data_IF_469602551037
#
_entry.id   IF_469602551037
#
_cell.length_a   1.000
_cell.length_b   1.000
_cell.length_c   1.000
_cell.angle_alpha   90.00
_cell.angle_beta   90.00
_cell.angle_gamma   90.00
#
_symmetry.space_group_name_H-M   'P 1'
#
loop_
_entity.id
_entity.type
_entity.pdbx_description
1 polymer ?
#
# COMPACT_ATOMS: atom_id res chain seq x y z
N UNK A 1 -21.01 -16.56 -0.14
CA UNK A 1 -21.60 -15.46 0.65
C UNK A 1 -20.57 -14.32 0.65
N UNK A 2 -20.96 -12.50 0.19
CA UNK A 2 -20.16 -11.85 0.56
C UNK A 2 -21.48 -10.98 1.47
N UNK A 3 -21.04 -9.90 2.35
CA UNK A 3 -21.74 -8.84 2.77
C UNK A 3 -20.77 -7.28 2.72
N UNK A 4 -21.50 -6.83 1.65
CA UNK A 4 -20.88 -5.47 1.99
C UNK A 4 -20.84 -4.65 3.19
N UNK A 5 -20.03 -3.93 3.69
CA UNK A 5 -20.36 -3.06 4.72
C UNK A 5 -20.54 -1.55 4.45
N UNK A 6 -20.81 -1.12 5.31
CA UNK A 6 -20.54 0.90 5.08
C UNK A 6 -19.21 0.55 5.08
N UNK A 7 -18.43 1.66 3.91
CA UNK A 7 -17.53 2.01 4.27
C UNK A 7 -17.40 3.43 4.47
N UNK A 8 -18.27 4.84 4.68
CA UNK A 8 -18.27 6.11 4.84
C UNK A 8 -18.30 6.40 6.34
N UNK A 9 -17.09 6.22 6.61
CA UNK A 9 -16.70 7.10 8.28
C UNK A 9 -16.36 8.52 7.53
N UNK A 10 -16.96 9.63 7.56
CA UNK A 10 -16.59 10.91 7.97
C UNK A 10 -15.39 11.08 9.07
N UNK A 11 -14.32 10.90 8.40
CA UNK A 11 -12.82 11.49 9.36
C UNK A 11 -13.02 12.11 9.59
N UNK A 12 -13.77 13.76 9.70
CA UNK A 12 -14.08 14.91 9.86
C UNK A 12 -14.67 14.93 11.74
N UNK A 13 -15.09 13.85 11.72
CA UNK A 13 -16.54 13.33 12.72
C UNK A 13 -15.67 12.14 13.89
N UNK A 14 -14.66 11.39 13.10
CA UNK A 14 -14.24 10.61 14.05
C UNK A 14 -12.63 11.13 14.78
N UNK A 15 -12.56 12.64 14.16
CA UNK A 15 -10.95 12.84 15.03
C UNK A 15 -11.65 14.11 15.94
N UNK A 16 -11.22 13.48 17.55
CA UNK A 16 -11.61 14.34 18.12
C UNK A 16 -10.06 15.70 17.83
N UNK A 17 -10.32 16.55 18.02
CA UNK A 17 -9.73 17.90 17.99
C UNK A 17 -8.13 18.28 18.79
N UNK A 18 -8.10 17.50 19.74
CA UNK A 18 -7.01 17.45 20.60
C UNK A 18 -6.04 16.10 20.81
N UNK A 19 -6.46 15.25 19.63
CA UNK A 19 -5.19 14.19 20.15
C UNK A 19 -4.76 14.42 18.41
N UNK A 20 -3.66 14.77 18.54
CA UNK A 20 -2.19 15.20 17.88
C UNK A 20 -1.88 13.64 17.12
N UNK A 21 -2.13 12.09 18.04
CA UNK A 21 -2.02 10.71 17.72
C UNK A 21 -3.08 10.29 16.01
N UNK A 22 -2.62 11.35 14.23
CA UNK A 22 -2.61 10.81 13.37
C UNK A 22 -3.22 9.26 13.17
N UNK A 23 -1.86 8.50 13.50
CA UNK A 23 -1.87 6.73 13.58
C UNK A 23 -2.86 6.09 14.56
N UNK A 24 -2.75 6.48 15.47
CA UNK A 24 -3.99 5.88 16.85
C UNK A 24 -5.17 6.04 16.26
N UNK A 25 -5.65 7.56 15.36
CA UNK A 25 -7.47 7.64 15.31
C UNK A 25 -7.20 7.10 14.11
N UNK A 26 -6.08 6.91 13.02
CA UNK A 26 -6.40 5.76 11.44
C UNK A 26 -6.31 4.43 11.92
N UNK A 27 -5.84 3.89 13.19
CA UNK A 27 -5.96 2.83 13.62
C UNK A 27 -7.70 2.15 14.03
N UNK A 28 -7.82 2.91 14.75
CA UNK A 28 -9.25 3.20 15.61
C UNK A 28 -10.67 3.01 14.42
N UNK A 29 -9.69 4.10 13.15
CA UNK A 29 -10.99 4.42 12.59
C UNK A 29 -10.83 2.89 11.31
N UNK A 30 -10.26 2.53 11.00
CA UNK A 30 -9.59 0.93 10.42
C UNK A 30 -10.58 -0.16 11.28
N UNK A 31 -10.27 -0.32 12.26
CA UNK A 31 -11.28 -1.04 13.65
C UNK A 31 -12.60 -0.96 13.44
N UNK A 32 -12.90 0.70 13.17
CA UNK A 32 -14.17 0.99 13.48
C UNK A 32 -15.03 0.67 12.01
N UNK A 33 -14.32 0.38 10.68
CA UNK A 33 -15.03 0.06 9.39
C UNK A 33 -15.39 -1.52 9.86
N UNK A 34 -14.61 -2.62 9.84
CA UNK A 34 -14.95 -3.93 10.05
C UNK A 34 -16.37 -4.01 10.71
N UNK A 35 -16.57 -2.88 11.77
CA UNK A 35 -18.13 -3.23 12.37
C UNK A 35 -18.88 -2.70 12.05
N UNK A 36 -18.95 -1.58 10.81
CA UNK A 36 -20.14 -1.15 10.32
C UNK A 36 -21.62 -1.36 9.55
N UNK A 37 -22.30 -0.93 9.62
CA UNK A 37 -23.34 -1.62 9.16
C UNK A 37 -23.54 -2.34 8.54
N UNK A 38 -23.96 -3.73 7.80
CA UNK A 38 -24.06 -4.43 6.22
C UNK A 38 -25.14 -3.62 5.74
N UNK A 39 -25.08 -3.51 4.17
CA UNK A 39 -25.78 -2.72 3.31
C UNK A 39 -26.18 -3.66 2.48
N UNK A 40 -25.92 -4.79 2.09
CA UNK A 40 -26.02 -5.53 0.75
C UNK A 40 -25.67 -7.11 0.84
N UNK A 41 -26.71 -8.05 0.75
CA UNK A 41 -26.09 -9.00 0.80
C UNK A 41 -26.00 -9.91 -0.73
N UNK A 42 -24.95 -10.33 -0.70
CA UNK A 42 -25.03 -10.97 -2.35
C UNK A 42 -24.65 -12.38 -1.51
N UNK A 43 -25.38 -13.61 -2.45
CA UNK A 43 -25.28 -15.19 -2.53
C UNK A 43 -25.02 -15.67 -4.04
N UNK A 44 -24.37 -16.68 -3.81
CA UNK A 44 -24.03 -17.31 -5.01
C UNK A 44 -24.86 -18.39 -5.34
N UNK A 45 -25.86 -18.21 -5.93
CA UNK A 45 -26.69 -19.72 -5.66
C UNK A 45 -28.41 -19.39 -5.25
N UNK A 46 -29.13 -19.87 -5.65
CA UNK A 46 -30.02 -19.84 -4.60
C UNK A 46 -30.35 -20.81 -3.56
N UNK A 47 -30.81 -20.10 -2.49
CA UNK A 47 -30.78 -21.03 -0.99
C UNK A 47 -31.50 -20.14 0.15
N UNK A 48 -33.16 -19.88 -0.20
CA UNK A 48 -34.22 -19.29 -0.20
C UNK A 48 -33.67 -19.15 1.56
N UNK A 49 -34.11 -20.11 1.97
CA UNK A 49 -34.00 -20.59 3.53
C UNK A 49 -32.83 -19.75 4.25
N UNK A 50 -31.51 -19.81 3.72
CA UNK A 50 -30.24 -19.09 4.25
C UNK A 50 -30.67 -17.85 3.99
N UNK A 51 -30.94 -17.66 2.70
CA UNK A 51 -30.88 -16.04 2.82
C UNK A 51 -32.26 -15.18 3.47
N UNK A 52 -33.28 -15.96 3.68
CA UNK A 52 -33.92 -15.43 4.97
C UNK A 52 -33.79 -14.93 6.11
N UNK A 53 -32.66 -16.00 6.33
CA UNK A 53 -32.32 -15.98 7.88
C UNK A 53 -31.28 -15.33 8.20
N UNK A 54 -29.92 -15.19 7.02
CA UNK A 54 -29.18 -13.94 6.98
C UNK A 54 -29.96 -12.83 6.77
N UNK A 55 -31.21 -11.92 6.43
CA UNK A 55 -31.68 -10.94 5.94
C UNK A 55 -32.25 -10.54 6.91
N UNK A 56 -32.58 -11.37 8.04
CA UNK A 56 -33.34 -10.81 9.43
C UNK A 56 -32.07 -10.77 10.46
N UNK A 57 -30.67 -11.42 10.17
CA UNK A 57 -29.87 -11.56 11.34
C UNK A 57 -28.80 -10.08 10.68
N UNK A 58 -28.92 -9.87 9.68
CA UNK A 58 -28.24 -8.83 9.18
C UNK A 58 -29.16 -7.58 9.40
N UNK A 59 -30.18 -7.35 9.54
CA UNK A 59 -30.98 -6.51 9.47
C UNK A 59 -31.36 -5.76 8.31
N UNK A 60 -31.44 -6.69 6.88
CA UNK A 60 -31.39 -5.77 5.65
C UNK A 60 -32.93 -6.53 5.28
N UNK A 61 -33.26 -5.83 4.21
CA UNK A 61 -34.60 -5.40 3.69
C UNK A 61 -34.41 -6.83 2.13
N UNK A 62 -35.61 -7.18 1.70
CA UNK A 62 -35.19 -7.69 0.42
C UNK A 62 -34.29 -7.31 -0.73
N UNK A 63 -34.99 -6.54 -1.04
CA UNK A 63 -34.07 -5.46 -1.81
C UNK A 63 -32.54 -5.18 -1.68
N UNK A 64 -32.03 -5.35 -0.56
CA UNK A 64 -30.37 -5.13 -0.32
C UNK A 64 -29.83 -7.29 -0.48
N UNK A 65 -30.84 -7.92 -1.52
CA UNK A 65 -30.35 -8.88 -1.50
C UNK A 65 -29.80 -9.35 -3.14
N UNK A 66 -29.39 -10.17 -3.24
CA UNK A 66 -28.60 -9.90 -4.92
C UNK A 66 -28.01 -11.70 -4.50
N UNK A 67 -28.68 -12.22 -5.55
CA UNK A 67 -28.69 -13.92 -6.15
C UNK A 67 -27.74 -14.15 -7.79
N UNK A 68 -26.55 -14.01 -7.20
CA UNK A 68 -25.69 -14.12 -8.81
C UNK A 68 -25.18 -15.26 -9.02
N UNK A 69 -25.21 -15.67 -9.95
CA UNK A 69 -24.62 -17.29 -10.82
C UNK A 69 -23.12 -17.00 -10.79
N UNK A 70 -22.54 -16.18 -10.99
CA UNK A 70 -21.09 -15.98 -11.14
C UNK A 70 -20.54 -15.95 -9.71
N UNK A 71 -19.45 -15.67 -9.70
CA UNK A 71 -18.48 -16.02 -7.96
C UNK A 71 -18.38 -14.61 -7.66
N UNK A 72 -18.97 -14.38 -6.27
CA UNK A 72 -18.82 -13.16 -5.62
C UNK A 72 -17.71 -12.43 -5.58
N UNK A 73 -16.50 -13.12 -5.19
CA UNK A 73 -15.22 -12.83 -5.05
C UNK A 73 -14.04 -13.58 -6.30
N UNK A 74 -13.58 -12.47 -7.04
CA UNK A 74 -12.44 -12.91 -8.15
C UNK A 74 -11.11 -13.19 -7.74
N UNK A 75 -11.04 -12.79 -6.43
CA UNK A 75 -9.39 -13.30 -5.86
C UNK A 75 -8.78 -14.82 -6.91
N UNK A 76 -9.90 -15.67 -6.94
CA UNK A 76 -9.14 -16.74 -7.11
C UNK A 76 -8.80 -16.70 -8.85
N UNK A 77 -8.93 -15.29 -9.38
CA UNK A 77 -8.37 -15.53 -10.84
C UNK A 77 -6.84 -14.97 -10.12
N UNK A 78 -6.24 -14.89 -9.35
CA UNK A 78 -5.01 -14.50 -8.99
C UNK A 78 -3.94 -15.94 -8.90
N UNK A 79 -4.97 -17.15 -9.14
CA UNK A 79 -4.29 -18.35 -8.77
C UNK A 79 -4.53 -19.35 -9.83
N UNK A 80 -4.27 -18.30 -10.82
CA UNK A 80 -4.45 -18.90 -12.97
C UNK A 80 -3.34 -18.94 -13.46
N UNK A 81 -2.66 -17.83 -12.72
CA UNK A 81 -1.17 -17.97 -13.11
C UNK A 81 -0.49 -19.75 -13.12
N UNK A 82 -0.86 -20.42 -12.53
CA UNK A 82 -0.22 -21.83 -12.33
C UNK A 82 -0.87 -22.72 -13.29
N UNK A 83 -2.14 -22.54 -13.67
CA UNK A 83 -2.30 -23.17 -15.03
C UNK A 83 -1.94 -23.55 -16.25
N UNK A 84 -1.31 -22.70 -16.72
CA UNK A 84 -0.45 -22.62 -17.90
C UNK A 84 0.20 -21.81 -18.54
N UNK A 85 1.41 -21.62 -18.19
CA UNK A 85 2.20 -20.56 -18.92
C UNK A 85 2.03 -20.04 -20.19
N UNK A 86 1.63 -21.07 -21.21
CA UNK A 86 1.20 -20.45 -22.65
C UNK A 86 -0.30 -19.48 -22.50
N UNK A 87 -1.03 -19.43 -21.70
CA UNK A 87 -1.80 -18.42 -21.62
C UNK A 87 -1.13 -17.17 -21.20
N UNK A 88 -0.21 -16.67 -20.74
CA UNK A 88 0.30 -15.44 -19.62
C UNK A 88 1.20 -14.97 -21.29
N UNK A 89 1.32 -13.23 -21.17
CA UNK A 89 2.27 -12.87 -21.40
C UNK A 89 3.78 -13.22 -21.10
N UNK A 90 4.86 -13.19 -21.65
CA UNK A 90 6.38 -13.55 -21.10
C UNK A 90 6.73 -12.44 -20.17
N UNK A 91 7.54 -12.80 -18.71
CA UNK A 91 7.39 -12.21 -17.73
C UNK A 91 8.57 -10.94 -18.17
N UNK A 92 7.83 -9.49 -18.01
CA UNK A 92 8.67 -8.45 -18.68
C UNK A 92 9.95 -8.24 -17.31
N UNK A 93 10.86 -8.28 -17.28
CA UNK A 93 12.39 -8.32 -16.20
C UNK A 93 12.19 -6.46 -16.37
N UNK A 94 12.41 -5.85 -15.39
CA UNK A 94 12.49 -4.37 -15.58
C UNK A 94 14.21 -4.03 -16.09
N UNK A 95 14.45 -3.58 -17.33
CA UNK A 95 16.09 -3.55 -17.77
C UNK A 95 16.43 -1.97 -16.82
N UNK A 96 18.09 -2.22 -16.49
CA UNK A 96 18.80 -1.13 -15.92
C UNK A 96 19.30 -0.60 -17.14
N UNK A 97 18.96 1.07 -17.10
CA UNK A 97 18.87 1.96 -18.00
C UNK A 97 20.43 2.02 -18.23
N UNK A 98 20.70 1.95 -19.92
CA UNK A 98 21.92 1.83 -20.87
C UNK A 98 22.93 2.58 -20.66
N UNK A 99 22.05 3.99 -20.14
CA UNK A 99 23.03 5.43 -19.96
C UNK A 99 23.19 5.16 -18.53
N UNK A 100 23.56 4.86 -17.92
CA UNK A 100 23.71 5.19 -16.30
C UNK A 100 24.65 3.68 -16.34
N UNK A 101 25.93 3.74 -15.90
CA UNK A 101 26.92 2.78 -14.93
C UNK A 101 26.49 2.70 -13.75
N UNK A 102 26.91 1.29 -13.93
CA UNK A 102 26.87 0.64 -12.51
C UNK A 102 27.72 0.81 -11.34
N UNK A 103 28.92 1.15 -11.99
CA UNK A 103 30.65 1.11 -11.41
C UNK A 103 30.66 2.25 -10.69
N UNK A 104 29.85 3.24 -11.26
CA UNK A 104 29.67 4.62 -10.73
C UNK A 104 28.61 5.38 -9.85
N UNK A 105 29.03 6.05 -8.80
CA UNK A 105 28.23 6.89 -7.79
C UNK A 105 26.97 6.83 -8.61
N UNK A 106 25.37 7.27 -8.30
CA UNK A 106 24.44 7.62 -9.09
C UNK A 106 24.37 9.07 -8.83
N UNK A 107 24.98 10.10 -7.42
CA UNK A 107 25.44 11.04 -7.95
C UNK A 107 25.81 11.98 -8.38
N UNK A 108 27.43 11.06 -8.58
CA UNK A 108 28.30 11.55 -9.81
C UNK A 108 27.26 11.31 -11.13
N UNK A 109 26.73 11.01 -11.46
CA UNK A 109 25.70 10.97 -12.51
C UNK A 109 24.96 11.82 -12.77
N UNK A 110 24.16 11.54 -11.41
CA UNK A 110 23.05 13.31 -12.00
C UNK A 110 23.50 14.25 -11.44
N UNK A 111 24.96 14.26 -11.25
CA UNK A 111 25.52 16.16 -11.07
C UNK A 111 25.85 16.12 -12.71
N UNK A 112 26.02 15.35 -13.27
CA UNK A 112 26.45 15.60 -14.99
C UNK A 112 25.29 15.63 -15.65
N UNK A 113 24.18 15.00 -15.29
CA UNK A 113 22.71 15.10 -16.18
C UNK A 113 21.92 14.73 -15.28
N UNK A 114 20.64 15.45 -15.72
CA UNK A 114 19.11 14.83 -15.53
C UNK A 114 19.35 13.27 -15.59
N UNK A 115 18.59 12.54 -14.95
CA UNK A 115 18.63 11.11 -14.65
C UNK A 115 16.56 10.80 -14.97
N UNK A 116 16.53 10.30 -15.91
CA UNK A 116 14.47 9.81 -16.19
C UNK A 116 14.52 8.53 -16.23
N UNK A 117 13.81 7.68 -14.75
CA UNK A 117 13.72 6.61 -15.13
C UNK A 117 12.22 6.12 -15.29
N UNK A 118 11.94 5.16 -16.25
CA UNK A 118 10.21 5.54 -16.79
C UNK A 118 9.95 3.84 -16.28
N UNK A 119 9.14 3.88 -15.29
CA UNK A 119 8.39 2.23 -14.48
C UNK A 119 7.27 1.92 -15.31
N UNK A 120 7.18 0.81 -15.60
CA UNK A 120 7.89 -0.71 -14.65
C UNK A 120 9.15 -0.86 -15.73
N UNK A 121 9.07 -0.11 -16.85
CA UNK A 121 10.01 -0.79 -18.16
C UNK A 121 11.65 -0.72 -17.76
N UNK A 122 12.21 0.79 -17.00
CA UNK A 122 13.21 0.91 -16.21
C UNK A 122 13.59 0.11 -15.04
N UNK A 123 14.20 -0.39 -14.17
CA UNK A 123 14.43 -1.05 -12.89
C UNK A 123 14.26 0.30 -11.70
N UNK A 124 14.01 -0.12 -10.66
CA UNK A 124 13.78 0.52 -9.40
C UNK A 124 15.34 0.53 -8.59
N UNK A 125 16.45 -0.53 -9.50
CA UNK A 125 17.76 -0.29 -8.82
C UNK A 125 18.11 1.27 -8.55
N UNK A 126 19.04 1.77 -9.78
CA UNK A 126 19.31 3.38 -9.82
C UNK A 126 18.83 4.26 -8.45
N UNK A 127 17.45 4.13 -8.43
CA UNK A 127 16.55 5.12 -7.07
C UNK A 127 17.34 4.25 -6.17
N UNK A 128 17.07 2.98 -5.60
CA UNK A 128 17.36 2.26 -4.80
C UNK A 128 19.23 2.52 -3.95
N UNK A 129 20.22 2.27 -5.47
CA UNK A 129 21.15 2.44 -5.12
C UNK A 129 21.59 3.98 -4.64
N UNK A 130 20.75 5.37 -5.50
CA UNK A 130 20.67 6.82 -4.83
C UNK A 130 20.69 6.39 -3.52
N UNK A 131 19.72 5.71 -3.00
CA UNK A 131 19.36 6.45 -1.25
C UNK A 131 20.20 5.58 -0.53
N UNK A 132 20.99 4.08 -0.72
CA UNK A 132 21.63 3.69 -0.17
C UNK A 132 23.06 4.36 -0.17
N UNK A 133 23.46 4.90 -1.40
CA UNK A 133 24.55 5.39 -1.15
C UNK A 133 24.58 7.00 -0.44
N UNK A 134 23.34 7.51 -0.63
CA UNK A 134 23.29 8.69 0.35
C UNK A 134 22.85 8.56 1.91
N UNK A 135 22.14 7.53 2.34
CA UNK A 135 22.63 6.90 3.35
C UNK A 135 24.58 6.47 3.77
N UNK A 136 25.06 6.38 3.52
CA UNK A 136 26.49 5.94 3.77
C UNK A 136 26.95 7.08 3.69
N UNK A 137 27.15 8.10 2.44
CA UNK A 137 27.67 9.18 2.29
C UNK A 137 27.77 10.63 3.26
N UNK A 138 28.74 10.69 4.04
CA UNK A 138 29.24 11.54 4.69
C UNK A 138 28.73 13.11 4.36
N UNK A 139 28.86 13.19 3.15
CA UNK A 139 28.15 14.33 2.76
C UNK A 139 26.42 14.86 2.80
N UNK A 140 26.25 13.67 2.45
CA UNK A 140 24.58 13.87 2.59
C UNK A 140 23.94 14.30 3.77
N UNK A 141 23.49 15.83 3.90
CA UNK A 141 23.18 16.02 5.11
C UNK A 141 21.70 15.66 5.53
N UNK A 142 21.15 15.46 5.34
CA UNK A 142 19.75 15.27 4.71
C UNK A 142 18.92 14.55 4.19
N UNK A 143 17.87 13.60 4.12
CA UNK A 143 17.18 13.22 2.95
C UNK A 143 15.32 13.36 3.39
N UNK A 144 14.86 14.39 2.41
CA UNK A 144 13.42 14.19 2.67
C UNK A 144 12.87 13.56 1.35
N UNK A 145 11.47 12.92 1.99
CA UNK A 145 10.97 12.18 0.74
C UNK A 145 9.21 11.99 1.28
N UNK A 146 8.46 11.99 0.11
CA UNK A 146 7.19 11.75 0.18
C UNK A 146 6.98 10.69 -0.14
N UNK A 147 6.24 9.96 0.76
CA UNK A 147 5.57 7.92 0.34
C UNK A 147 4.39 8.16 0.12
N UNK A 148 2.91 7.41 -1.01
CA UNK A 148 2.01 7.13 -1.06
C UNK A 148 1.76 5.93 -0.61
N UNK A 149 2.82 4.56 -1.30
CA UNK A 149 2.17 3.37 -1.18
C UNK A 149 4.12 2.87 -1.70
N UNK A 150 4.22 2.18 -0.78
CA UNK A 150 5.70 1.15 -0.76
C UNK A 150 5.04 -0.57 -0.76
N UNK A 151 6.15 -1.43 -1.35
CA UNK A 151 6.29 -3.03 -1.00
C UNK A 151 6.49 -3.16 0.38
N UNK A 152 5.19 -4.11 0.89
CA UNK A 152 5.62 -4.53 2.24
C UNK A 152 6.54 -5.34 2.83
N UNK A 153 8.08 -5.42 1.73
CA UNK A 153 9.24 -5.16 2.22
C UNK A 153 9.52 -4.52 1.30
N UNK A 154 9.86 -3.45 1.99
CA UNK A 154 10.37 -1.36 1.17
C UNK A 154 11.84 -1.69 1.51
N UNK A 155 12.71 -1.70 0.27
CA UNK A 155 14.27 -1.04 0.03
C UNK A 155 14.36 0.30 0.13
N UNK A 156 13.20 0.84 0.18
CA UNK A 156 13.22 2.15 0.39
C UNK A 156 13.14 2.74 1.88
N UNK A 157 12.36 2.17 2.53
CA UNK A 157 12.21 2.30 3.78
C UNK A 157 13.11 1.96 5.00
N UNK A 158 14.06 0.46 4.54
CA UNK A 158 15.13 0.05 4.86
C UNK A 158 16.51 1.27 4.75
N UNK A 159 16.51 1.85 3.23
CA UNK A 159 17.30 3.01 3.04
C UNK A 159 17.30 4.16 4.03
N UNK A 160 16.22 4.87 4.08
CA UNK A 160 15.85 5.16 4.98
C UNK A 160 16.33 5.54 6.76
N UNK A 161 15.43 4.40 7.16
CA UNK A 161 16.17 4.11 8.80
C UNK A 161 17.69 4.12 8.52
N UNK A 162 18.19 3.26 7.77
CA UNK A 162 19.81 3.34 8.36
C UNK A 162 20.47 4.93 7.94
N UNK A 163 19.85 5.44 6.81
CA UNK A 163 20.17 6.73 6.76
C UNK A 163 20.42 7.88 8.09
N UNK A 164 18.69 7.41 8.96
CA UNK A 164 19.02 8.30 10.40
C UNK A 164 19.40 7.79 11.21
N UNK A 165 19.79 6.14 11.15
CA UNK A 165 20.63 5.71 12.18
C UNK A 165 22.56 6.02 12.11
N UNK A 166 22.50 6.72 10.89
CA UNK A 166 23.67 6.74 10.34
C UNK A 166 24.10 8.84 10.84
N UNK A 167 22.85 9.09 11.19
CA UNK A 167 22.91 10.53 12.06
C UNK A 167 22.44 11.40 10.68
N UNK A 168 21.94 10.89 9.56
CA UNK A 168 21.01 12.03 8.79
C UNK A 168 19.81 12.78 8.99
N UNK A 169 19.51 13.45 8.88
CA UNK A 169 18.32 14.14 8.95
C UNK A 169 17.40 13.53 8.00
N UNK A 170 16.46 13.21 8.70
CA UNK A 170 15.21 11.74 7.71
C UNK A 170 14.46 12.48 8.03
N UNK A 171 13.56 13.08 6.92
CA UNK A 171 11.76 13.78 6.92
C UNK A 171 11.19 13.15 6.09
N UNK A 172 10.44 12.41 6.32
CA UNK A 172 9.29 11.34 5.61
C UNK A 172 8.02 11.90 5.96
N UNK A 173 7.10 12.16 5.02
CA UNK A 173 5.81 12.13 4.61
C UNK A 173 5.13 10.76 4.06
N UNK A 174 4.41 10.67 5.09
CA UNK A 174 3.71 9.23 4.53
C UNK A 174 1.64 9.28 4.74
N UNK A 175 1.32 9.35 3.35
CA UNK A 175 -0.03 9.46 3.49
C UNK A 175 -0.58 8.19 4.13
N UNK A 176 -1.42 8.27 4.96
CA UNK A 176 -1.91 7.18 5.99
C UNK A 176 -3.35 6.66 5.78
N UNK A 177 -3.64 7.81 4.58
CA UNK A 177 -5.39 7.24 3.96
C UNK A 177 -4.86 6.64 2.57
N UNK A 178 -3.87 6.54 2.21
CA UNK A 178 -3.55 5.46 0.95
C UNK A 178 -4.62 4.31 0.85
N UNK A 179 -6.08 4.29 -0.22
CA UNK A 179 -6.86 3.15 0.11
C UNK A 179 -5.84 1.99 -0.19
N UNK A 180 -6.77 0.76 0.50
CA UNK A 180 -6.16 -0.52 0.43
C UNK A 180 -4.49 -0.61 1.04
N UNK A 181 -3.76 0.53 1.56
CA UNK A 181 -2.72 0.49 2.20
C UNK A 181 -2.44 1.18 3.47
N UNK A 182 -3.86 1.20 4.26
CA UNK A 182 -3.50 2.02 5.13
C UNK A 182 -2.86 1.13 6.55
N UNK A 183 -3.24 0.20 6.51
CA UNK A 183 -2.34 -0.44 7.43
C UNK A 183 -1.02 -0.66 7.36
N UNK A 184 -0.19 -1.00 5.77
CA UNK A 184 0.68 -0.97 5.80
C UNK A 184 1.48 0.96 6.17
N UNK A 185 0.92 1.27 5.96
CA UNK A 185 1.77 2.58 6.10
C UNK A 185 1.79 3.46 7.42
N UNK A 186 0.55 2.75 7.92
CA UNK A 186 0.66 3.21 9.19
C UNK A 186 2.18 1.90 9.95
N UNK A 187 2.44 1.17 9.44
CA UNK A 187 3.12 0.06 10.13
C UNK A 187 4.62 1.18 9.59
N UNK A 188 5.08 1.28 8.84
CA UNK A 188 6.09 1.87 7.86
C UNK A 188 6.11 3.32 9.09
N UNK A 189 4.93 4.23 9.02
CA UNK A 189 5.58 5.37 9.97
C UNK A 189 6.03 5.31 10.81
N UNK A 190 5.72 4.24 11.68
CA UNK A 190 5.83 3.54 12.84
C UNK A 190 7.30 3.21 13.32
N UNK A 191 7.74 2.43 12.20
CA UNK A 191 9.27 1.73 11.84
C UNK A 191 10.02 2.79 11.51
N UNK A 192 10.00 3.66 10.80
CA UNK A 192 10.58 5.18 10.51
C UNK A 192 10.52 6.12 11.43
N UNK A 193 9.62 6.27 12.56
CA UNK A 193 10.17 7.09 13.93
C UNK A 193 10.77 6.44 14.67
N UNK A 194 11.01 5.00 14.71
CA UNK A 194 11.24 4.56 15.80
C UNK A 194 12.96 4.61 15.19
N UNK A 195 12.99 3.95 14.22
CA UNK A 195 14.78 4.39 13.73
C UNK A 195 14.72 6.22 13.55
N UNK A 196 14.28 6.56 14.03
CA UNK A 196 15.14 8.25 14.42
C UNK A 196 14.37 8.90 12.87
N UNK A 197 13.66 8.61 12.33
CA UNK A 197 13.21 10.04 10.70
C UNK A 197 12.34 10.62 11.35
#
# INVERSE_FOLDING_TARGET
VSVPRNADISYDEAMDQEDLDLRAQMTKLLRQRERLAPVRLEMQGEAPALQAMLLRRLRLTAEQSYVCTCPLVLKYAYQLDSLDSALFYPPHAPAYPAWLDREVPMWEQIRQRDVLLFYPYHSMQPFLDLLRQSAADPAVVSIQMTIYRVAGKSAVIKHLCAAAENGKAVTVLVELRARFDEGNNITWARELEEAGC
#
